data_IF_512243407925
#
_entry.id   IF_512243407925
#
_cell.length_a   1.000
_cell.length_b   1.000
_cell.length_c   1.000
_cell.angle_alpha   90.00
_cell.angle_beta   90.00
_cell.angle_gamma   90.00
#
_symmetry.space_group_name_H-M   'P 1'
#
loop_
_entity.id
_entity.type
_entity.pdbx_description
1 polymer ?
#
# COMPACT_ATOMS: atom_id res chain seq x y z
N UNK A 1 11.68 0.19 10.34
CA UNK A 1 12.84 -0.36 9.68
C UNK A 1 13.27 -1.57 8.91
N UNK A 2 13.36 -2.62 9.32
CA UNK A 2 13.35 -3.45 8.44
C UNK A 2 12.18 -3.28 7.39
N UNK A 3 11.55 -3.78 7.94
CA UNK A 3 10.14 -3.91 7.04
C UNK A 3 10.14 -2.83 6.01
N UNK A 4 10.28 -1.65 6.02
CA UNK A 4 10.87 -0.49 4.85
C UNK A 4 11.74 -0.60 4.20
N UNK A 5 12.96 -0.95 4.56
CA UNK A 5 14.13 -1.76 3.66
C UNK A 5 13.37 -2.66 2.65
N UNK A 6 12.94 -3.88 3.42
CA UNK A 6 12.61 -5.13 2.73
C UNK A 6 11.43 -4.34 1.57
N UNK A 7 10.90 -3.72 1.67
CA UNK A 7 9.50 -3.07 0.92
C UNK A 7 10.42 -2.51 -0.10
N UNK A 8 11.38 -1.43 0.56
CA UNK A 8 12.11 -1.20 -0.96
C UNK A 8 12.76 -1.40 -1.77
N UNK A 9 13.29 -2.44 -1.34
CA UNK A 9 14.13 -3.38 -2.01
C UNK A 9 13.73 -4.55 -2.56
N UNK A 10 12.13 -4.98 -2.39
CA UNK A 10 11.35 -5.88 -3.17
C UNK A 10 10.74 -4.67 -3.98
N UNK A 11 10.47 -3.66 -3.74
CA UNK A 11 9.85 -2.28 -5.19
C UNK A 11 10.81 -2.35 -6.10
N UNK A 12 12.43 -2.20 -5.93
CA UNK A 12 13.36 -1.96 -7.08
C UNK A 12 13.26 -3.63 -7.69
N UNK A 13 13.18 -4.69 -6.77
CA UNK A 13 13.78 -5.88 -7.45
C UNK A 13 12.63 -6.50 -8.59
N UNK A 14 11.54 -5.82 -8.44
CA UNK A 14 10.78 -5.90 -9.60
C UNK A 14 10.59 -5.36 -10.78
N UNK A 15 12.12 -4.14 -11.03
CA UNK A 15 12.49 -4.07 -12.23
C UNK A 15 13.27 -5.10 -12.87
N UNK A 16 13.63 -6.17 -12.72
CA UNK A 16 13.87 -7.67 -13.25
C UNK A 16 13.45 -8.20 -13.54
N UNK A 17 11.85 -8.18 -12.88
CA UNK A 17 10.63 -9.04 -13.53
C UNK A 17 10.56 -9.13 -15.28
N UNK A 18 11.33 -9.79 -16.14
CA UNK A 18 10.66 -9.84 -17.38
C UNK A 18 9.52 -10.35 -17.93
N UNK A 19 8.55 -9.65 -18.54
CA UNK A 19 7.19 -10.29 -18.87
C UNK A 19 7.82 -11.80 -19.73
N UNK A 20 7.99 -12.65 -19.00
CA UNK A 20 8.15 -14.25 -19.75
C UNK A 20 8.02 -15.37 -18.58
N UNK A 21 7.38 -16.55 -18.98
CA UNK A 21 6.99 -17.56 -18.23
C UNK A 21 7.75 -17.64 -17.30
N UNK A 22 9.23 -17.64 -17.40
CA UNK A 22 9.83 -18.71 -16.46
C UNK A 22 10.23 -17.17 -15.27
N UNK A 23 10.12 -16.18 -15.15
CA UNK A 23 9.98 -14.73 -14.76
C UNK A 23 8.55 -15.08 -13.51
N UNK A 24 7.52 -15.59 -13.45
CA UNK A 24 6.28 -15.65 -12.46
C UNK A 24 6.31 -15.96 -11.56
N UNK A 25 7.27 -17.09 -11.24
CA UNK A 25 7.51 -17.52 -10.08
C UNK A 25 8.10 -16.51 -9.07
N UNK A 26 9.11 -15.79 -9.78
CA UNK A 26 10.16 -14.64 -9.08
C UNK A 26 9.12 -13.19 -8.96
N UNK A 27 8.41 -12.92 -9.57
CA UNK A 27 7.34 -11.55 -9.68
C UNK A 27 6.73 -11.97 -8.49
N UNK A 28 6.06 -13.21 -8.30
CA UNK A 28 5.28 -13.59 -7.63
C UNK A 28 5.60 -13.07 -6.20
N UNK A 29 6.69 -14.44 -5.76
CA UNK A 29 7.82 -14.42 -4.75
C UNK A 29 8.06 -12.87 -4.35
N UNK A 30 8.54 -12.17 -5.37
CA UNK A 30 9.00 -10.45 -4.88
C UNK A 30 7.48 -9.95 -4.22
N UNK A 31 6.68 -9.98 -5.19
CA UNK A 31 5.65 -9.61 -4.67
C UNK A 31 4.28 -9.78 -3.14
N UNK A 32 4.67 -10.97 -3.55
CA UNK A 32 4.05 -12.00 -1.85
C UNK A 32 4.89 -10.91 -0.63
N UNK A 33 5.86 -11.14 -0.50
CA UNK A 33 7.26 -10.73 0.40
C UNK A 33 7.12 -9.49 0.75
N UNK A 34 7.06 -8.66 -0.70
CA UNK A 34 6.69 -7.11 -0.66
C UNK A 34 5.68 -6.55 0.02
N UNK A 35 4.68 -7.67 -0.24
CA UNK A 35 3.58 -6.97 0.31
C UNK A 35 3.06 -7.13 1.64
N UNK A 36 3.83 -8.50 2.58
CA UNK A 36 3.61 -8.73 3.72
C UNK A 36 4.62 -8.00 4.50
N UNK A 37 5.39 -7.20 3.95
CA UNK A 37 6.27 -6.57 4.57
C UNK A 37 5.51 -5.06 4.71
N UNK A 38 5.12 -4.91 3.93
CA UNK A 38 4.25 -3.76 3.59
C UNK A 38 2.98 -3.79 4.71
N UNK A 39 2.49 -4.56 4.84
CA UNK A 39 1.71 -4.66 5.81
C UNK A 39 2.02 -5.04 7.42
N UNK A 40 2.78 -5.49 7.70
CA UNK A 40 3.69 -5.45 8.92
C UNK A 40 4.22 -3.85 9.00
N UNK A 41 4.28 -2.84 7.99
CA UNK A 41 5.26 -1.58 8.46
C UNK A 41 3.66 -0.98 8.68
N UNK A 42 2.54 -1.26 7.70
CA UNK A 42 1.22 -0.21 8.24
C UNK A 42 0.87 -0.90 9.65
N UNK A 43 0.92 -1.83 10.66
CA UNK A 43 0.70 -2.21 11.55
C UNK A 43 1.52 -1.45 12.53
N UNK A 44 2.97 -1.11 12.33
CA UNK A 44 4.07 -0.98 13.08
C UNK A 44 3.44 0.96 12.83
N UNK A 45 2.83 1.58 11.67
CA UNK A 45 2.62 3.25 11.75
C UNK A 45 1.39 3.32 13.07
N UNK A 46 -0.04 2.08 12.30
CA UNK A 46 -1.21 3.00 13.11
C UNK A 46 -0.98 2.57 14.95
N UNK A 47 0.47 1.35 15.30
CA UNK A 47 0.37 1.64 16.47
C UNK A 47 0.89 2.94 16.77
N UNK A 48 2.24 3.51 15.93
CA UNK A 48 2.59 4.60 16.35
C UNK A 48 1.47 5.80 16.49
N UNK A 49 0.93 6.01 15.75
CA UNK A 49 -0.68 6.99 15.41
C UNK A 49 -1.33 7.11 16.75
N UNK A 50 -1.00 6.14 17.62
CA UNK A 50 -2.09 6.06 19.21
C UNK A 50 -0.82 7.00 19.96
N UNK A 51 -0.44 6.99 19.74
CA UNK A 51 1.16 7.66 20.91
C UNK A 51 1.08 9.14 20.35
N UNK A 52 0.69 9.86 19.13
CA UNK A 52 0.31 10.94 18.83
C UNK A 52 -0.34 11.73 19.61
N UNK A 53 -0.51 12.34 20.81
CA UNK A 53 -1.59 13.40 21.79
C UNK A 53 -1.58 14.81 20.55
N UNK A 54 -2.82 14.18 20.23
CA UNK A 54 -3.46 15.59 18.93
C UNK A 54 -4.78 16.30 20.03
N UNK A 55 -5.02 17.16 19.53
CA UNK A 55 -6.15 17.99 20.16
C UNK A 55 -7.53 17.26 18.96
N UNK A 56 -7.19 16.70 18.06
CA UNK A 56 -8.38 16.17 17.44
C UNK A 56 -8.79 14.62 17.90
N UNK A 57 -9.40 14.35 18.06
CA UNK A 57 -9.66 13.01 18.37
C UNK A 57 -9.47 11.98 17.15
N UNK A 58 -8.90 10.50 17.67
CA UNK A 58 -8.01 9.75 17.24
C UNK A 58 -8.58 9.31 15.58
N UNK A 59 -10.29 9.20 15.49
CA UNK A 59 -10.81 8.82 14.39
C UNK A 59 -10.50 10.13 13.25
N UNK A 60 -10.90 11.25 13.79
CA UNK A 60 -10.14 12.22 12.48
C UNK A 60 -8.79 12.52 12.34
N UNK A 61 -7.94 12.02 13.34
CA UNK A 61 -6.83 12.09 12.92
C UNK A 61 -6.24 10.86 11.95
N UNK A 62 -6.96 9.73 12.09
CA UNK A 62 -6.61 8.77 11.49
C UNK A 62 -7.28 8.64 10.39
N UNK A 63 -8.52 9.59 10.46
CA UNK A 63 -9.19 9.85 8.55
C UNK A 63 -8.35 10.76 8.20
N UNK A 64 -7.76 11.88 8.25
CA UNK A 64 -7.11 12.66 7.27
C UNK A 64 -5.63 11.88 7.27
N UNK A 65 -5.13 11.00 7.91
CA UNK A 65 -4.21 10.41 7.44
C UNK A 65 -4.21 9.35 6.34
N UNK A 66 -4.57 8.39 6.15
CA UNK A 66 -5.49 7.90 5.32
C UNK A 66 -5.89 8.73 4.16
N UNK A 67 -6.99 9.94 3.86
CA UNK A 67 -7.12 10.45 3.17
C UNK A 67 -5.91 10.97 2.24
N UNK A 68 -4.79 12.07 3.61
CA UNK A 68 -3.41 11.92 2.92
C UNK A 68 -2.86 11.03 1.61
N UNK A 69 -2.75 9.63 2.81
CA UNK A 69 -2.41 8.21 1.74
C UNK A 69 -2.71 8.42 0.28
N UNK A 70 -4.07 8.59 0.41
CA UNK A 70 -4.88 8.28 -1.12
C UNK A 70 -4.86 9.65 -1.88
N UNK A 71 -4.43 10.72 -1.67
CA UNK A 71 -4.21 11.90 -2.59
C UNK A 71 -2.55 11.69 -3.16
N UNK A 72 -1.60 11.28 -1.83
CA UNK A 72 -0.24 10.86 -2.02
C UNK A 72 -0.07 9.79 -3.67
N UNK A 73 -0.83 8.38 -3.07
CA UNK A 73 -1.40 7.73 -4.00
C UNK A 73 -1.72 7.88 -5.41
N UNK A 74 -2.55 9.45 -5.84
CA UNK A 74 -3.26 9.51 -6.88
C UNK A 74 -2.48 10.88 -7.66
N UNK A 75 -1.22 10.72 -6.46
CA UNK A 75 -0.85 12.04 -7.74
C UNK A 75 0.75 11.24 -8.01
N UNK A 76 1.13 10.13 -7.39
CA UNK A 76 2.07 9.27 -7.56
C UNK A 76 1.75 8.36 -9.50
N UNK A 77 -0.10 8.14 -8.65
CA UNK A 77 -0.52 7.49 -10.49
C UNK A 77 -0.38 8.21 -11.78
N UNK A 78 -0.61 9.57 -11.40
CA UNK A 78 -0.73 11.01 -12.57
C UNK A 78 0.56 11.09 -12.81
N UNK A 79 1.46 11.02 -12.11
CA UNK A 79 3.23 11.19 -12.11
C UNK A 79 3.91 10.18 -13.34
N UNK A 80 3.25 8.84 -12.53
CA UNK A 80 3.33 7.18 -13.81
C UNK A 80 2.62 7.33 -14.80
N UNK A 81 1.57 7.79 -14.79
CA UNK A 81 0.81 7.93 -16.35
C UNK A 81 1.53 8.77 -17.25
N UNK A 82 1.53 9.94 -16.56
CA UNK A 82 1.96 11.46 -17.59
C UNK A 82 3.31 11.08 -18.62
N UNK A 83 4.32 10.65 -17.31
CA UNK A 83 5.91 10.82 -17.60
C UNK A 83 6.13 9.36 -18.47
N UNK A 84 5.44 8.08 -17.79
CA UNK A 84 5.63 6.64 -18.65
C UNK A 84 4.82 6.02 -19.32
N UNK A 85 3.77 6.43 -19.21
CA UNK A 85 2.85 5.71 -19.97
C UNK A 85 2.52 5.95 -21.05
N UNK A 86 1.63 7.37 -20.61
CA UNK A 86 1.45 8.03 -22.17
C UNK A 86 2.15 8.35 -23.19
N UNK A 87 3.13 8.68 -23.01
CA UNK A 87 4.18 9.21 -24.05
C UNK A 87 4.52 8.43 -25.11
N UNK A 88 4.59 8.27 -26.29
CA UNK A 88 5.07 7.96 -27.35
C UNK A 88 6.70 7.30 -27.22
N UNK A 89 7.28 8.13 -26.96
CA UNK A 89 8.40 8.53 -26.26
C UNK A 89 9.07 9.13 -24.72
N UNK A 90 9.15 8.07 -24.30
CA UNK A 90 9.12 8.06 -23.03
C UNK A 90 10.55 9.44 -22.72
N UNK A 91 10.79 10.01 -21.82
CA UNK A 91 11.70 10.70 -21.13
C UNK A 91 12.81 10.26 -20.30
N UNK A 92 12.70 8.96 -20.19
CA UNK A 92 13.86 7.95 -19.51
C UNK A 92 14.77 7.25 -21.16
N UNK A 93 13.93 6.93 -22.05
CA UNK A 93 14.08 6.21 -23.65
C UNK A 93 14.21 4.66 -22.87
N UNK A 94 13.07 4.19 -22.09
CA UNK A 94 12.91 3.19 -21.89
C UNK A 94 12.16 2.64 -22.82
N UNK A 95 12.04 1.41 -23.02
CA UNK A 95 11.79 0.11 -24.14
C UNK A 95 10.51 -0.21 -23.99
N UNK A 96 9.15 0.32 -24.44
CA UNK A 96 8.04 -0.07 -24.46
C UNK A 96 7.86 -1.35 -24.96
N UNK A 97 8.44 -2.12 -25.95
CA UNK A 97 8.63 -3.47 -26.28
C UNK A 97 8.69 -4.44 -25.38
N UNK A 98 9.77 -4.27 -24.66
CA UNK A 98 10.48 -5.31 -23.29
C UNK A 98 9.65 -4.36 -22.33
N UNK A 99 8.42 -3.80 -22.14
CA UNK A 99 7.46 -3.48 -20.71
C UNK A 99 8.91 -2.57 -19.94
N UNK A 100 9.38 -2.20 -20.60
CA UNK A 100 10.30 -1.19 -19.52
C UNK A 100 9.86 -0.32 -18.63
N UNK A 101 8.98 0.37 -19.35
CA UNK A 101 7.95 1.69 -18.69
C UNK A 101 6.92 1.02 -17.55
N UNK A 102 6.83 -0.33 -17.71
CA UNK A 102 5.79 -0.85 -16.23
C UNK A 102 6.76 -1.20 -15.34
N UNK A 103 7.88 -1.53 -15.60
CA UNK A 103 8.49 -2.25 -14.54
C UNK A 103 9.53 -1.13 -14.05
N UNK A 104 9.80 0.04 -14.54
CA UNK A 104 10.09 1.25 -14.04
C UNK A 104 9.10 1.64 -12.82
N UNK A 105 7.86 1.32 -12.74
CA UNK A 105 7.37 1.38 -11.96
C UNK A 105 7.57 1.54 -10.28
N UNK A 106 8.25 0.26 -10.27
CA UNK A 106 8.49 -0.25 -8.87
C UNK A 106 9.40 0.43 -8.43
N UNK A 107 10.75 1.22 -9.18
CA UNK A 107 11.64 1.76 -8.91
C UNK A 107 11.24 2.93 -8.33
N UNK A 108 10.13 3.99 -9.34
CA UNK A 108 9.20 5.25 -8.85
C UNK A 108 8.62 5.00 -7.05
N UNK A 109 8.53 3.62 -7.11
CA UNK A 109 7.47 3.40 -5.94
C UNK A 109 8.17 3.19 -4.88
N UNK A 110 9.93 2.39 -4.96
CA UNK A 110 11.07 2.09 -4.50
C UNK A 110 11.37 3.67 -3.55
N UNK A 111 11.26 4.44 -4.57
CA UNK A 111 12.30 5.54 -4.49
C UNK A 111 11.01 7.05 -3.58
N UNK A 112 9.93 6.71 -3.91
CA UNK A 112 8.98 7.41 -3.03
C UNK A 112 8.40 7.09 -1.87
N UNK A 113 8.50 5.91 -1.74
CA UNK A 113 8.30 5.17 -0.13
C UNK A 113 9.83 5.52 0.37
N UNK A 114 10.84 5.32 -0.31
CA UNK A 114 12.05 5.74 0.64
C UNK A 114 11.77 7.22 0.93
N UNK A 115 11.61 8.90 0.40
CA UNK A 115 11.30 9.53 0.41
C UNK A 115 10.78 9.97 1.54
N UNK A 116 9.45 9.24 1.31
CA UNK A 116 8.16 9.89 2.84
C UNK A 116 8.02 8.83 3.66
N UNK A 117 9.25 7.81 4.10
CA UNK A 117 9.32 7.19 5.11
C UNK A 117 10.57 7.75 6.02
N UNK A 118 11.27 8.71 5.44
CA UNK A 118 12.38 9.31 5.90
C UNK A 118 11.86 10.30 7.15
N UNK A 119 11.01 11.24 6.99
CA UNK A 119 10.29 11.90 8.44
C UNK A 119 10.34 10.92 9.54
N UNK A 120 9.38 9.37 9.52
CA UNK A 120 9.23 8.76 10.35
C UNK A 120 10.44 7.92 10.65
N UNK A 121 11.20 7.55 10.21
CA UNK A 121 12.41 7.01 10.01
C UNK A 121 13.43 7.83 11.31
N UNK A 122 13.85 9.42 10.59
CA UNK A 122 14.62 10.28 11.67
C UNK A 122 14.09 10.63 12.64
N UNK A 123 12.73 10.76 12.93
CA UNK A 123 11.77 11.29 14.26
C UNK A 123 11.32 10.05 15.13
N UNK A 124 11.74 8.83 14.71
CA UNK A 124 11.79 7.86 15.50
C UNK A 124 12.24 8.00 16.97
N UNK A 125 11.84 8.53 17.54
CA UNK A 125 12.90 8.46 19.44
C UNK A 125 12.32 7.41 20.14
N UNK A 126 13.24 6.60 20.40
CA UNK A 126 13.47 5.14 21.46
C UNK A 126 12.78 5.64 22.69
N UNK A 127 10.70 5.94 22.61
CA UNK A 127 10.90 5.76 23.93
C UNK A 127 11.49 4.54 24.09
N UNK A 128 11.87 4.77 25.76
CA UNK A 128 12.30 4.20 26.73
C UNK A 128 10.32 3.18 27.16
N UNK A 129 9.70 2.77 26.39
CA UNK A 129 8.62 1.66 26.52
C UNK A 129 9.36 0.78 27.40
N UNK A 130 8.98 0.28 28.55
CA UNK A 130 9.32 -0.74 29.55
C UNK A 130 9.05 -1.91 28.57
N UNK A 131 9.69 -2.25 27.80
CA UNK A 131 9.89 -3.47 27.05
C UNK A 131 9.73 -5.12 28.22
N UNK A 132 8.38 -4.85 28.86
CA UNK A 132 7.50 -6.27 29.24
C UNK A 132 7.71 -7.07 27.57
N UNK A 133 8.92 -7.72 27.35
CA UNK A 133 8.86 -8.49 26.14
C UNK A 133 7.49 -9.65 26.61
N UNK A 134 6.39 -9.06 25.99
CA UNK A 134 5.47 -10.31 26.07
C UNK A 134 5.76 -11.67 25.15
N UNK A 135 5.87 -12.55 25.95
CA UNK A 135 5.95 -14.24 25.49
C UNK A 135 5.16 -14.14 24.18
N UNK A 136 5.80 -14.84 23.31
CA UNK A 136 4.41 -15.18 22.17
C UNK A 136 3.73 -16.09 22.77
N UNK A 137 3.81 -16.71 23.76
CA UNK A 137 2.66 -17.67 23.91
C UNK A 137 1.80 -16.29 25.04
N UNK A 138 2.10 -15.10 25.54
CA UNK A 138 1.08 -14.44 26.31
C UNK A 138 0.41 -13.22 25.13
N UNK A 139 1.17 -13.42 24.15
CA UNK A 139 0.30 -13.27 22.72
C UNK A 139 -0.74 -13.65 22.29
N UNK A 140 -0.47 -15.21 21.84
CA UNK A 140 -1.53 -16.04 21.70
C UNK A 140 -3.14 -16.16 22.35
N UNK A 141 -2.26 -16.35 23.88
CA UNK A 141 -3.70 -16.22 24.64
C UNK A 141 -4.41 -15.28 24.69
N UNK A 142 -4.04 -13.59 24.58
CA UNK A 142 -4.37 -12.29 24.23
C UNK A 142 -4.91 -12.48 23.28
N UNK A 143 -4.92 -12.99 21.90
CA UNK A 143 -6.03 -13.34 21.18
C UNK A 143 -6.55 -14.05 20.97
N UNK A 144 -6.44 -15.41 21.21
CA UNK A 144 -7.79 -16.18 22.02
C UNK A 144 -8.43 -15.61 22.96
N UNK A 145 -7.90 -14.72 23.80
CA UNK A 145 -9.04 -14.26 24.80
C UNK A 145 -9.81 -13.17 23.50
N UNK A 146 -9.57 -12.30 22.99
CA UNK A 146 -10.03 -10.83 21.97
C UNK A 146 -10.97 -11.80 21.04
N UNK A 147 -11.03 -13.14 20.35
CA UNK A 147 -11.86 -13.75 19.41
C UNK A 147 -12.71 -14.53 20.63
N UNK A 148 -12.68 -14.90 21.65
CA UNK A 148 -13.88 -15.13 22.35
C UNK A 148 -14.98 -14.32 22.77
N UNK A 149 -14.44 -12.81 22.83
CA UNK A 149 -15.25 -11.52 23.52
C UNK A 149 -15.96 -11.19 22.02
N UNK A 150 -17.40 -11.69 21.97
CA UNK A 150 -18.35 -11.47 20.90
C UNK A 150 -18.38 -10.47 19.98
N UNK A 151 -18.37 -9.40 20.82
CA UNK A 151 -18.43 -8.00 20.38
C UNK A 151 -17.38 -7.58 19.17
N UNK A 152 -16.06 -7.96 20.02
CA UNK A 152 -14.62 -8.00 18.95
C UNK A 152 -14.63 -8.71 18.19
N UNK A 153 -14.47 -9.81 18.35
CA UNK A 153 -14.93 -11.03 16.93
C UNK A 153 -15.56 -10.59 15.84
N UNK A 154 -17.27 -10.08 16.57
CA UNK A 154 -17.55 -9.42 15.33
C UNK A 154 -17.05 -8.35 14.31
N UNK A 155 -16.65 -7.48 15.34
CA UNK A 155 -16.14 -6.19 14.62
C UNK A 155 -15.09 -6.38 13.84
N UNK A 156 -13.92 -7.38 14.51
CA UNK A 156 -12.94 -7.76 13.68
C UNK A 156 -13.29 -8.56 12.41
N UNK A 157 -14.16 -9.14 12.04
CA UNK A 157 -14.75 -10.06 11.38
C UNK A 157 -15.58 -9.21 10.25
N UNK A 158 -16.13 -8.18 10.78
CA UNK A 158 -16.81 -6.80 9.64
C UNK A 158 -15.55 -6.27 9.30
N UNK A 159 -13.93 -5.46 9.88
CA UNK A 159 -13.39 -5.25 9.51
C UNK A 159 -12.76 -5.84 8.54
N UNK A 160 -12.66 -7.10 8.45
CA UNK A 160 -12.38 -8.23 7.35
C UNK A 160 -12.56 -7.81 6.04
N UNK A 161 -14.19 -7.82 6.35
CA UNK A 161 -14.98 -8.32 5.40
C UNK A 161 -14.84 -6.88 4.46
N UNK A 162 -14.93 -6.06 4.77
CA UNK A 162 -14.86 -4.54 4.99
C UNK A 162 -13.45 -4.05 3.97
N UNK A 163 -12.19 -4.19 4.56
CA UNK A 163 -11.29 -3.80 4.14
C UNK A 163 -10.94 -4.93 2.85
N UNK A 164 -11.14 -6.06 2.82
CA UNK A 164 -11.15 -6.81 1.63
C UNK A 164 -12.24 -6.96 0.54
N UNK A 165 -13.18 -6.62 0.65
CA UNK A 165 -13.93 -5.33 -0.40
C UNK A 165 -13.44 -4.72 -0.91
N UNK A 166 -12.84 -3.56 -0.42
CA UNK A 166 -12.55 -2.09 -0.93
C UNK A 166 -11.30 -2.45 -1.49
N UNK A 167 -9.97 -3.71 -1.09
CA UNK A 167 -9.10 -3.68 -1.53
C UNK A 167 -9.23 -4.39 -2.88
N UNK A 168 -10.47 -5.51 -2.90
CA UNK A 168 -10.97 -5.87 -4.19
C UNK A 168 -11.06 -5.09 -4.98
N UNK A 169 -12.25 -4.02 -4.47
CA UNK A 169 -12.63 -3.33 -5.42
C UNK A 169 -11.86 -2.05 -6.33
N UNK A 170 -10.59 -1.55 -5.50
CA UNK A 170 -9.61 -0.83 -6.02
C UNK A 170 -8.70 -2.03 -6.60
N UNK A 171 -8.22 -3.24 -6.55
CA UNK A 171 -7.44 -4.22 -7.62
C UNK A 171 -8.03 -4.88 -8.86
N UNK A 172 -9.79 -4.85 -8.78
CA UNK A 172 -10.26 -5.52 -9.74
C UNK A 172 -10.79 -4.73 -10.69
N UNK A 173 -11.26 -3.53 -9.97
CA UNK A 173 -12.10 -2.52 -10.69
C UNK A 173 -11.83 -1.81 -11.97
N UNK A 174 -10.20 -1.62 -12.08
CA UNK A 174 -9.59 -1.25 -13.64
C UNK A 174 -9.67 -2.03 -14.52
N UNK A 175 -9.12 -3.56 -13.89
CA UNK A 175 -9.01 -4.97 -14.79
C UNK A 175 -10.52 -4.98 -15.74
N UNK A 176 -11.96 -4.86 -14.60
CA UNK A 176 -12.93 -5.26 -15.33
C UNK A 176 -13.73 -4.09 -15.75
N UNK A 177 -13.33 -3.09 -15.86
CA UNK A 177 -13.63 -1.98 -16.72
C UNK A 177 -13.34 -2.06 -18.03
N UNK A 178 -11.79 -2.24 -17.77
CA UNK A 178 -11.44 -2.53 -19.33
C UNK A 178 -11.88 -3.90 -20.24
N UNK A 179 -11.72 -5.04 -19.26
CA UNK A 179 -11.77 -6.24 -19.60
C UNK A 179 -13.79 -6.50 -19.92
N UNK A 180 -14.26 -5.97 -19.60
CA UNK A 180 -16.55 -5.76 -19.69
C UNK A 180 -17.15 -4.95 -20.69
N UNK A 181 -16.21 -3.72 -20.25
CA UNK A 181 -17.17 -2.29 -20.55
C UNK A 181 -15.81 -1.76 -21.78
N UNK A 182 -14.67 -2.76 -21.94
CA UNK A 182 -13.40 -1.96 -23.10
C UNK A 182 -13.64 -0.31 -22.80
N UNK A 183 -13.43 -0.15 -21.05
CA UNK A 183 -12.75 1.21 -21.21
C UNK A 183 -11.81 1.56 -21.43
N UNK A 184 -11.53 2.77 -21.97
CA UNK A 184 -9.92 3.53 -22.41
C UNK A 184 -9.56 3.71 -20.74
N UNK A 185 -8.19 3.17 -21.12
CA UNK A 185 -7.68 4.12 -19.78
C UNK A 185 -7.59 5.53 -19.41
N UNK A 186 -8.17 5.87 -19.96
CA UNK A 186 -8.91 7.44 -19.63
C UNK A 186 -9.95 7.92 -18.69
N UNK A 187 -10.85 6.53 -19.29
CA UNK A 187 -12.20 6.56 -18.64
C UNK A 187 -11.73 5.24 -17.28
N UNK A 188 -10.89 5.19 -17.28
CA UNK A 188 -10.72 4.35 -15.98
C UNK A 188 -10.07 5.40 -14.78
N UNK A 189 -9.75 5.93 -15.48
CA UNK A 189 -8.95 7.60 -14.38
C UNK A 189 -10.08 8.28 -13.95
N UNK A 190 -11.03 8.49 -14.64
CA UNK A 190 -12.34 9.32 -14.70
C UNK A 190 -13.32 8.38 -13.53
N UNK A 191 -13.27 6.78 -14.04
CA UNK A 191 -13.96 6.20 -12.69
C UNK A 191 -13.54 6.53 -11.53
N UNK A 192 -12.25 6.12 -11.31
CA UNK A 192 -11.44 6.09 -9.80
C UNK A 192 -11.37 7.50 -9.53
N UNK A 193 -11.11 8.71 -9.79
CA UNK A 193 -11.53 10.05 -9.38
C UNK A 193 -12.92 10.64 -9.12
N UNK A 194 -13.81 9.77 -9.78
CA UNK A 194 -15.18 9.62 -9.67
C UNK A 194 -16.04 9.27 -8.42
N UNK A 195 -15.31 7.99 -8.01
CA UNK A 195 -15.55 6.77 -6.60
C UNK A 195 -14.87 7.66 -5.99
N UNK A 196 -13.52 7.73 -5.91
CA UNK A 196 -12.91 9.02 -4.89
C UNK A 196 -13.25 10.29 -4.51
N UNK A 197 -14.08 11.04 -5.03
CA UNK A 197 -14.86 12.00 -4.85
C UNK A 197 -16.23 11.78 -4.76
N UNK A 198 -17.03 10.97 -4.35
CA UNK A 198 -18.41 10.02 -3.71
C UNK A 198 -17.65 9.66 -2.02
N UNK A 199 -16.58 9.15 -2.07
CA UNK A 199 -16.03 8.35 -1.22
C UNK A 199 -15.96 9.57 0.21
N UNK A 200 -15.60 10.94 -0.26
CA UNK A 200 -15.20 11.77 0.66
C UNK A 200 -16.30 12.61 1.09
N UNK A 201 -17.53 12.46 0.54
CA UNK A 201 -19.31 12.83 0.89
C UNK A 201 -19.34 11.98 2.40
#
# INVERSE_FOLDING_TARGET
>A
MLSTIIVCFGSFLLWFSIPSVNFVIYTLIIIFVTNTFFEFSQVFYNARLLEFKSTLSLGKFSGIAWGTGYLGGIICLLIVLTFLILPEHNLLGLNKDKYEHIRFCGVIVCFLYLIFSIPFLIHYEHQNVDKKKLSFSKLLKLLLKTIKEKEKFNFLLARMFYTDGLITLFSFGGIYASGVFNFTFYEIIYLIGLILRILQL
#
